data_IF_505419972798
#
_entry.id   IF_505419972798
#
_cell.length_a   1.000
_cell.length_b   1.000
_cell.length_c   1.000
_cell.angle_alpha   90.00
_cell.angle_beta   90.00
_cell.angle_gamma   90.00
#
_symmetry.space_group_name_H-M   'P 1'
#
loop_
_entity.id
_entity.type
_entity.pdbx_description
1 polymer ?
#
# COMPACT_ATOMS: atom_id res chain seq x y z
N UNK A 1 -13.43 86.90 20.49
CA UNK A 1 -13.85 85.55 21.01
C UNK A 1 -13.17 84.60 19.74
N UNK A 2 -12.07 84.04 19.82
CA UNK A 2 -11.98 82.54 19.16
C UNK A 2 -10.40 82.12 20.09
N UNK A 3 -11.11 80.99 20.70
CA UNK A 3 -10.47 80.16 21.43
C UNK A 3 -9.90 78.98 20.15
N UNK A 4 -8.49 78.43 19.86
CA UNK A 4 -8.14 77.27 18.99
C UNK A 4 -7.33 76.54 20.39
N UNK A 5 -7.85 75.22 20.52
CA UNK A 5 -7.20 74.04 20.98
C UNK A 5 -7.00 73.33 20.19
N UNK A 6 -5.38 72.91 20.40
CA UNK A 6 -4.49 72.00 19.56
C UNK A 6 -4.17 70.78 20.19
N UNK A 7 -5.48 69.70 20.09
CA UNK A 7 -5.34 68.15 20.15
C UNK A 7 -4.50 67.32 19.79
N UNK A 8 -3.15 66.73 20.52
CA UNK A 8 -2.37 65.99 20.08
C UNK A 8 -3.46 64.73 20.19
N UNK A 9 -3.21 63.44 19.00
CA UNK A 9 -3.79 62.14 19.04
C UNK A 9 -2.56 61.37 19.05
N UNK A 10 -2.08 60.78 19.91
CA UNK A 10 -1.16 59.69 20.30
C UNK A 10 -1.84 58.30 19.80
N UNK A 11 -1.15 57.50 18.85
CA UNK A 11 -1.77 56.72 18.26
C UNK A 11 -0.60 55.37 18.59
N UNK A 12 -1.16 54.74 19.51
CA UNK A 12 0.12 53.24 19.78
C UNK A 12 -0.29 52.26 18.67
N UNK A 13 0.34 52.11 17.76
CA UNK A 13 0.50 50.85 16.85
C UNK A 13 0.98 49.28 17.27
N UNK A 14 -0.28 48.99 17.80
CA UNK A 14 -0.15 47.57 18.04
C UNK A 14 0.11 46.60 16.74
N UNK A 15 1.63 45.88 16.43
CA UNK A 15 1.84 45.04 15.60
C UNK A 15 1.40 43.55 15.99
N UNK A 16 0.33 43.12 15.65
CA UNK A 16 0.30 41.49 15.84
C UNK A 16 1.19 40.58 14.45
N UNK A 17 2.17 40.24 15.33
CA UNK A 17 3.17 39.32 14.33
C UNK A 17 2.18 37.53 14.63
N UNK A 18 1.72 37.37 13.82
CA UNK A 18 0.85 36.10 13.66
C UNK A 18 2.16 34.75 13.50
N UNK A 19 2.63 34.53 14.38
CA UNK A 19 3.12 33.01 14.36
C UNK A 19 2.28 31.96 13.25
N UNK A 20 2.93 31.95 12.12
CA UNK A 20 2.38 30.89 11.13
C UNK A 20 3.45 29.84 11.69
N UNK A 21 2.98 28.68 12.49
CA UNK A 21 3.82 27.54 12.49
C UNK A 21 3.17 26.56 10.91
N UNK A 22 4.35 26.53 10.59
CA UNK A 22 4.42 25.31 9.51
C UNK A 22 3.80 24.10 9.76
N UNK A 23 2.60 24.05 8.99
CA UNK A 23 2.05 22.68 9.22
C UNK A 23 3.12 20.96 9.18
N UNK A 24 3.36 20.41 9.89
CA UNK A 24 3.78 19.20 9.68
C UNK A 24 3.38 18.60 8.59
N UNK A 25 3.68 17.87 7.35
CA UNK A 25 2.97 17.22 6.40
C UNK A 25 2.58 16.12 7.54
N UNK A 26 0.81 16.07 7.25
CA UNK A 26 0.35 14.76 8.14
C UNK A 26 1.34 13.59 7.28
N UNK A 27 2.14 13.20 8.03
CA UNK A 27 2.10 11.74 7.27
C UNK A 27 1.04 10.63 7.56
N UNK A 28 1.02 10.41 6.44
CA UNK A 28 -0.93 9.09 5.79
C UNK A 28 -0.41 8.56 7.15
N UNK A 29 -1.36 7.97 8.59
CA UNK A 29 -1.15 7.38 9.31
C UNK A 29 -0.85 5.89 8.92
N UNK A 30 0.32 5.50 8.96
CA UNK A 30 0.90 3.95 8.85
C UNK A 30 1.69 3.72 7.37
N UNK A 31 1.03 4.40 6.29
CA UNK A 31 1.89 4.36 4.94
C UNK A 31 3.15 5.04 4.73
N UNK A 32 4.38 4.96 4.43
CA UNK A 32 5.47 5.78 4.66
C UNK A 32 6.16 5.41 3.34
N UNK A 33 6.41 6.00 2.26
CA UNK A 33 6.81 5.50 1.15
C UNK A 33 8.85 5.77 1.13
N UNK A 34 9.30 5.17 0.44
CA UNK A 34 10.85 4.66 1.01
C UNK A 34 11.59 6.35 0.06
N UNK A 35 11.86 7.17 0.51
CA UNK A 35 12.66 7.89 0.37
C UNK A 35 13.82 8.00 -0.66
N UNK A 36 14.35 6.84 -0.37
CA UNK A 36 16.01 6.21 -0.64
C UNK A 36 15.52 5.49 -2.38
N UNK A 37 14.26 5.12 -2.59
CA UNK A 37 13.92 4.33 -3.77
C UNK A 37 13.77 4.89 -4.95
N UNK A 38 14.71 4.43 -6.23
CA UNK A 38 14.17 5.24 -7.55
C UNK A 38 13.56 5.80 -7.82
N UNK A 39 13.42 6.80 -8.44
CA UNK A 39 12.11 7.94 -8.84
C UNK A 39 11.06 7.15 -9.72
N UNK A 40 11.38 6.46 -10.45
CA UNK A 40 9.95 5.52 -10.97
C UNK A 40 9.66 3.92 -9.88
N UNK A 41 9.90 4.63 -8.82
CA UNK A 41 9.82 3.25 -7.56
C UNK A 41 8.99 3.65 -6.61
N UNK A 42 9.17 5.31 -6.43
CA UNK A 42 8.78 5.71 -5.23
C UNK A 42 7.28 6.26 -5.39
N UNK A 43 5.97 5.79 -4.47
CA UNK A 43 4.75 6.34 -4.73
C UNK A 43 5.10 7.84 -3.92
N UNK A 44 3.40 8.18 -4.15
CA UNK A 44 3.29 9.81 -3.24
C UNK A 44 1.96 9.11 -2.15
N UNK A 45 2.39 8.98 -1.28
CA UNK A 45 1.42 9.21 0.12
C UNK A 45 0.90 10.71 0.32
N UNK A 46 -0.70 10.80 -0.19
CA UNK A 46 -1.49 11.72 0.28
C UNK A 46 -2.77 11.61 1.02
N UNK A 47 -3.22 12.56 1.65
CA UNK A 47 -4.73 12.25 1.90
C UNK A 47 -6.20 12.49 1.81
N UNK A 48 -7.04 11.47 1.24
CA UNK A 48 -8.16 11.74 0.40
C UNK A 48 -9.03 12.92 1.21
N UNK A 49 -9.82 13.63 1.03
CA UNK A 49 -10.83 14.35 1.35
C UNK A 49 -11.17 13.84 2.59
N UNK A 50 -11.79 12.73 3.34
CA UNK A 50 -12.55 12.18 3.88
C UNK A 50 -11.20 11.85 5.06
N UNK A 51 -10.31 12.00 4.65
CA UNK A 51 -8.77 11.52 5.59
C UNK A 51 -8.06 10.08 5.38
N UNK A 52 -8.41 9.63 4.32
CA UNK A 52 -7.86 8.04 4.04
C UNK A 52 -6.57 7.88 3.42
N UNK A 53 -5.37 7.65 3.75
CA UNK A 53 -4.34 7.51 3.17
C UNK A 53 -4.60 7.10 1.86
N UNK A 54 -4.23 8.11 0.22
CA UNK A 54 -4.21 7.27 -0.51
C UNK A 54 -2.98 7.59 -0.93
N UNK A 55 -2.08 6.38 -1.70
CA UNK A 55 -1.11 6.10 -2.59
C UNK A 55 -1.41 6.41 -3.87
N UNK A 56 -0.80 7.36 -4.47
CA UNK A 56 -0.46 7.73 -5.97
C UNK A 56 0.58 7.02 -6.48
N UNK A 57 0.46 5.40 -6.69
CA UNK A 57 1.63 4.79 -7.05
C UNK A 57 2.24 5.27 -8.42
N UNK A 58 3.89 4.63 -8.23
CA UNK A 58 4.43 4.65 -9.78
C UNK A 58 3.61 4.63 -10.68
N UNK A 59 4.16 5.42 -11.72
CA UNK A 59 3.89 4.48 -13.24
C UNK A 59 4.28 3.61 -13.48
N UNK A 60 3.57 2.75 -14.38
CA UNK A 60 3.75 0.92 -14.62
C UNK A 60 5.04 1.46 -15.41
N UNK A 61 5.59 0.04 -15.53
CA UNK A 61 6.21 -0.18 -16.62
C UNK A 61 6.10 -0.61 -17.76
N UNK A 62 6.35 -1.28 -19.00
CA UNK A 62 5.96 -1.65 -20.45
C UNK A 62 5.06 -2.93 -19.88
N UNK A 63 5.50 -3.52 -19.27
CA UNK A 63 4.77 -4.66 -18.23
C UNK A 63 3.66 -4.71 -17.90
N UNK A 64 3.59 -3.42 -17.65
CA UNK A 64 2.07 -2.97 -16.44
C UNK A 64 2.33 -3.41 -14.71
N UNK A 65 3.55 -3.40 -14.90
CA UNK A 65 4.20 -3.27 -13.23
C UNK A 65 4.12 -2.27 -12.67
N UNK A 66 3.47 -1.42 -12.09
CA UNK A 66 3.56 -0.68 -10.79
C UNK A 66 4.58 -1.04 -9.40
N UNK A 67 5.73 -0.43 -9.52
CA UNK A 67 6.47 -1.05 -8.44
C UNK A 67 6.47 0.12 -6.95
N UNK A 68 6.58 -0.43 -6.38
CA UNK A 68 6.23 0.78 -5.13
C UNK A 68 7.15 0.56 -3.88
N UNK A 69 7.71 1.34 -3.20
CA UNK A 69 8.58 0.70 -2.46
C UNK A 69 8.62 1.79 -1.18
N UNK A 70 8.57 1.00 -0.08
CA UNK A 70 8.03 1.67 1.65
C UNK A 70 8.50 1.03 2.44
N UNK A 71 9.13 2.17 3.46
CA UNK A 71 9.28 2.07 5.23
C UNK A 71 8.59 1.42 5.86
N UNK A 72 7.22 1.55 5.48
CA UNK A 72 6.20 1.10 6.35
C UNK A 72 5.06 1.14 5.44
N UNK A 73 4.40 0.19 5.71
CA UNK A 73 3.28 -0.28 4.62
C UNK A 73 1.73 -0.81 5.85
N UNK A 74 1.13 0.15 6.79
CA UNK A 74 0.13 -0.71 7.48
C UNK A 74 -1.28 0.21 6.94
N UNK A 75 -1.67 -0.49 6.94
CA UNK A 75 -3.61 0.18 6.73
C UNK A 75 -4.43 -0.43 7.79
N UNK A 76 -5.05 0.95 8.54
CA UNK A 76 -6.02 0.72 9.24
C UNK A 76 -7.15 0.45 8.90
N UNK A 77 -7.97 -0.09 9.47
CA UNK A 77 -9.46 -0.58 9.51
C UNK A 77 -10.58 0.36 8.22
N UNK A 78 -10.21 1.89 8.53
CA UNK A 78 -10.90 2.68 7.55
C UNK A 78 -10.45 2.35 5.84
N UNK A 79 -8.87 1.71 5.78
CA UNK A 79 -9.05 1.19 4.49
C UNK A 79 -7.75 2.09 3.94
N UNK A 80 -7.43 1.71 2.96
CA UNK A 80 -6.53 2.80 1.93
C UNK A 80 -6.63 2.50 0.36
N UNK A 81 -6.34 4.20 -0.40
CA UNK A 81 -6.68 4.32 -1.67
C UNK A 81 -5.70 3.77 -2.23
N UNK A 82 -5.47 2.95 -3.45
CA UNK A 82 -4.57 2.71 -4.11
C UNK A 82 -4.53 3.59 -5.57
N UNK A 83 -4.14 4.76 -6.21
CA UNK A 83 -4.55 5.56 -7.30
C UNK A 83 -4.14 4.94 -8.43
N UNK A 84 -5.21 4.42 -9.24
CA UNK A 84 -4.35 3.46 -10.29
C UNK A 84 -4.68 4.35 -11.53
N UNK A 85 -5.66 5.45 -11.50
CA UNK A 85 -6.12 6.41 -11.94
C UNK A 85 -5.66 7.69 -13.29
N UNK A 86 -5.02 8.40 -14.74
CA UNK A 86 -4.82 9.19 -15.03
C UNK A 86 -5.72 10.14 -14.87
N UNK A 87 -6.97 9.97 -14.26
CA UNK A 87 -8.24 10.76 -14.93
C UNK A 87 -8.74 10.58 -12.81
N UNK A 88 -9.78 12.17 -12.97
CA UNK A 88 -10.29 11.99 -11.81
C UNK A 88 -11.44 10.79 -11.79
N UNK A 89 -11.72 10.21 -10.37
CA UNK A 89 -12.32 8.75 -10.75
C UNK A 89 -13.34 8.96 -9.20
N UNK A 90 -13.85 7.90 -9.37
CA UNK A 90 -15.39 7.74 -7.92
C UNK A 90 -14.37 6.56 -7.29
N UNK A 91 -14.19 6.49 -5.99
CA UNK A 91 -14.11 5.44 -4.83
C UNK A 91 -15.18 5.05 -3.96
N UNK A 92 -15.18 4.07 -3.83
CA UNK A 92 -15.97 3.56 -2.76
C UNK A 92 -15.51 3.90 -1.20
N UNK A 93 -14.52 3.89 -0.73
CA UNK A 93 -14.16 3.86 0.10
C UNK A 93 -14.10 6.00 0.38
N UNK A 94 -13.78 6.30 -0.36
CA UNK A 94 -12.83 7.71 -0.46
C UNK A 94 -14.08 8.78 -1.23
N UNK A 95 -14.92 8.27 -1.80
CA UNK A 95 -15.44 9.01 -2.86
C UNK A 95 -14.51 9.55 -4.18
N UNK A 96 -15.04 10.82 -4.39
CA UNK A 96 -14.31 11.09 -5.83
C UNK A 96 -12.90 11.56 -5.54
N UNK A 97 -11.88 11.00 -6.13
CA UNK A 97 -10.40 12.10 -6.06
C UNK A 97 -9.65 11.88 -7.51
N UNK A 98 -8.78 12.77 -7.06
CA UNK A 98 -7.70 13.38 -8.26
C UNK A 98 -7.62 12.10 -9.05
N UNK A 99 -7.09 12.49 -10.70
CA UNK A 99 -6.38 11.54 -10.85
C UNK A 99 -4.59 11.47 -10.74
N UNK A 100 -3.94 10.15 -10.59
CA UNK A 100 -2.91 10.38 -10.21
C UNK A 100 -1.33 11.26 -10.93
N UNK A 101 -0.81 12.01 -10.05
CA UNK A 101 0.08 12.93 -11.05
C UNK A 101 1.24 12.42 -11.64
N UNK A 102 1.24 11.02 -11.34
CA UNK A 102 2.26 10.23 -11.44
C UNK A 102 2.72 9.86 -13.27
N UNK A 103 0.78 9.84 -13.25
CA UNK A 103 0.59 9.13 -14.77
C UNK A 103 0.51 10.58 -16.00
N UNK A 104 0.75 10.43 -17.03
CA UNK A 104 0.43 10.95 -18.17
C UNK A 104 -0.76 11.25 -18.45
N UNK A 105 -1.23 12.15 -19.40
CA UNK A 105 -2.84 12.54 -19.56
C UNK A 105 -3.58 11.39 -19.94
N UNK A 106 -2.65 10.38 -20.73
CA UNK A 106 -3.10 9.29 -21.14
C UNK A 106 -2.05 8.04 -21.14
N UNK A 107 -1.93 8.33 -19.46
CA UNK A 107 -0.58 7.01 -18.97
C UNK A 107 -1.61 5.72 -18.75
N UNK A 108 -1.59 4.90 -19.35
CA UNK A 108 -1.91 3.55 -19.38
C UNK A 108 -2.15 2.82 -17.39
N UNK A 109 -2.76 2.33 -17.02
CA UNK A 109 -2.96 1.78 -15.60
C UNK A 109 -2.13 0.43 -15.44
N UNK A 110 -1.44 0.61 -14.28
CA UNK A 110 -1.09 -0.59 -13.85
C UNK A 110 -1.90 -2.00 -13.81
N UNK A 111 -1.02 -2.72 -14.48
CA UNK A 111 -2.39 -4.41 -14.16
C UNK A 111 -1.85 -4.92 -13.00
N UNK A 112 -0.49 -4.47 -12.42
CA UNK A 112 -0.02 -5.24 -11.17
C UNK A 112 0.97 -4.28 -10.55
N UNK A 113 0.02 -3.46 -8.89
CA UNK A 113 0.45 -2.73 -8.38
C UNK A 113 1.41 -3.53 -6.89
N UNK A 114 2.27 -3.51 -7.27
CA UNK A 114 3.51 -4.36 -6.05
C UNK A 114 3.74 -3.02 -4.94
N UNK A 115 3.52 -2.98 -4.24
CA UNK A 115 3.73 -2.63 -2.49
C UNK A 115 4.88 -3.59 -1.73
N UNK A 116 6.37 -3.06 -2.35
CA UNK A 116 7.57 -3.59 -1.44
C UNK A 116 7.99 -2.86 -0.15
N UNK A 117 8.19 -3.42 0.68
CA UNK A 117 8.11 -2.96 1.69
C UNK A 117 9.93 -3.03 2.58
N UNK A 118 10.95 -2.64 2.53
CA UNK A 118 12.25 -2.75 3.05
C UNK A 118 12.27 -1.95 4.80
N UNK A 119 11.91 -2.85 5.85
CA UNK A 119 11.85 -2.80 6.96
C UNK A 119 12.33 -3.89 7.89
N UNK A 120 12.92 -3.60 8.99
CA UNK A 120 12.78 -4.42 9.70
C UNK A 120 11.25 -5.14 10.61
N UNK A 121 10.54 -4.17 10.30
CA UNK A 121 8.82 -4.09 10.44
C UNK A 121 7.68 -5.02 9.87
N UNK A 122 7.48 -6.07 10.42
CA UNK A 122 6.22 -6.54 10.17
C UNK A 122 5.01 -5.38 9.76
N UNK A 123 4.44 -5.21 8.36
CA UNK A 123 3.21 -4.89 8.28
C UNK A 123 2.16 -5.32 8.91
N UNK A 124 1.13 -4.02 9.15
CA UNK A 124 0.21 -4.74 9.73
C UNK A 124 -1.32 -4.33 8.88
N UNK A 125 -1.99 -5.61 8.55
CA UNK A 125 -3.25 -4.64 7.83
C UNK A 125 -4.59 -4.79 8.15
N UNK A 126 -5.09 -3.97 8.66
CA UNK A 126 -6.37 -3.71 9.05
C UNK A 126 -7.54 -3.52 8.27
N UNK A 127 -7.64 -2.96 7.05
CA UNK A 127 -8.92 -2.69 6.36
C UNK A 127 -8.68 -3.10 4.75
N UNK A 128 -9.47 -2.53 4.02
CA UNK A 128 -9.75 -2.27 2.57
C UNK A 128 -8.64 -1.84 1.75
N UNK A 129 -7.54 -2.18 0.92
CA UNK A 129 -6.95 -1.69 0.07
C UNK A 129 -7.87 -1.59 -1.15
N UNK A 130 -8.21 -0.50 -1.29
CA UNK A 130 -8.89 -0.19 -2.90
C UNK A 130 -7.97 0.25 -4.57
N UNK A 131 -8.40 -0.19 -4.76
CA UNK A 131 -7.63 0.08 -6.55
C UNK A 131 -8.42 1.19 -7.06
N UNK A 132 -8.57 2.45 -7.35
CA UNK A 132 -9.16 3.94 -8.21
C UNK A 132 -8.91 3.71 -9.27
N UNK A 133 -9.74 3.75 -10.20
CA UNK A 133 -9.61 3.83 -11.64
C UNK A 133 -9.70 2.03 -11.91
N UNK A 134 -8.83 1.44 -12.60
CA UNK A 134 -8.37 0.70 -13.56
C UNK A 134 -8.48 -0.52 -13.17
N UNK A 135 -8.70 -1.75 -12.62
CA UNK A 135 -8.66 -2.94 -11.85
C UNK A 135 -7.44 -3.45 -11.84
N UNK A 136 -6.78 -3.47 -11.02
CA UNK A 136 -5.23 -4.35 -11.10
C UNK A 136 -5.54 -5.81 -9.90
N UNK A 137 -4.03 -6.58 -9.90
CA UNK A 137 -3.51 -6.77 -8.82
C UNK A 137 -3.04 -6.16 -7.67
N UNK A 138 -3.16 -6.49 -6.86
CA UNK A 138 -2.45 -5.85 -5.31
C UNK A 138 -1.40 -7.03 -4.63
N UNK A 139 -0.58 -6.75 -4.53
CA UNK A 139 0.51 -7.08 -3.97
C UNK A 139 1.11 -6.91 -2.64
N UNK A 140 1.29 -7.15 -1.28
CA UNK A 140 2.09 -6.59 -0.39
C UNK A 140 3.36 -7.47 -0.27
N UNK A 141 4.47 -7.11 -0.20
CA UNK A 141 5.24 -7.83 -0.06
C UNK A 141 6.52 -7.23 1.32
N UNK A 142 6.33 -8.17 2.35
CA UNK A 142 7.32 -7.65 3.25
C UNK A 142 8.03 -8.75 4.10
N UNK A 143 9.56 -8.84 3.88
CA UNK A 143 10.07 -10.02 4.23
C UNK A 143 10.33 -9.98 5.93
N UNK A 144 9.82 -9.02 6.31
CA UNK A 144 9.71 -9.23 8.33
C UNK A 144 8.20 -9.78 8.52
N UNK A 145 7.46 -9.76 7.94
CA UNK A 145 6.40 -10.27 7.93
C UNK A 145 4.69 -9.84 7.32
N UNK A 146 3.94 -10.58 7.70
CA UNK A 146 2.83 -9.13 7.69
C UNK A 146 1.79 -10.22 8.59
N UNK A 147 0.96 -9.04 9.52
CA UNK A 147 -0.11 -9.59 9.37
C UNK A 147 -1.56 -8.96 9.31
N UNK A 148 -2.61 -10.09 8.89
CA UNK A 148 -3.77 -9.64 8.16
C UNK A 148 -4.89 -9.37 9.50
N UNK A 149 -5.80 -8.23 10.07
CA UNK A 149 -6.91 -8.40 10.91
C UNK A 149 -8.25 -7.87 10.27
N UNK A 150 -8.59 -8.76 9.80
CA UNK A 150 -9.76 -8.03 8.00
C UNK A 150 -9.50 -6.68 6.97
N UNK A 151 -8.18 -7.56 6.62
CA UNK A 151 -7.64 -6.91 5.59
C UNK A 151 -8.15 -7.44 4.20
N UNK A 152 -8.22 -6.74 3.22
CA UNK A 152 -8.78 -7.40 1.96
C UNK A 152 -8.59 -6.36 0.57
N UNK A 153 -8.94 -6.40 -0.48
CA UNK A 153 -8.89 -5.46 -1.79
C UNK A 153 -10.38 -5.11 -1.81
N UNK A 154 -10.23 -4.09 -2.71
CA UNK A 154 -11.43 -3.58 -4.10
C UNK A 154 -11.19 -3.12 -4.56
N UNK A 155 -12.02 -3.67 -5.89
CA UNK A 155 -11.87 -3.55 -7.53
C UNK A 155 -10.22 -4.22 -7.28
N UNK A 156 -9.84 -5.19 -7.17
CA UNK A 156 -9.01 -5.76 -6.94
C UNK A 156 -9.24 -7.13 -7.68
N UNK A 157 -7.88 -8.02 -8.95
CA UNK A 157 -8.64 -9.10 -9.61
C UNK A 157 -8.09 -10.21 -8.80
N UNK A 158 -6.86 -10.13 -8.01
CA UNK A 158 -5.87 -10.98 -7.32
C UNK A 158 -5.38 -10.02 -6.12
N UNK A 159 -5.10 -10.87 -4.73
CA UNK A 159 -4.80 -10.46 -3.94
C UNK A 159 -3.67 -11.59 -3.39
N UNK A 160 -2.46 -10.57 -3.07
CA UNK A 160 -1.02 -11.63 -3.24
C UNK A 160 -0.23 -10.97 -1.87
N UNK A 161 -0.20 -11.76 -0.10
CA UNK A 161 0.30 -11.37 0.52
C UNK A 161 1.62 -12.18 0.68
N UNK A 162 3.01 -11.68 0.56
CA UNK A 162 4.30 -12.63 0.31
C UNK A 162 5.24 -11.88 1.48
N UNK A 163 6.27 -12.75 1.75
CA UNK A 163 7.23 -12.34 2.57
C UNK A 163 8.28 -12.52 1.64
N UNK A 164 7.79 -13.28 0.24
CA UNK A 164 9.42 -13.13 -0.26
C UNK A 164 10.16 -11.72 -1.01
N UNK A 165 11.15 -11.46 -1.15
CA UNK A 165 11.42 -10.49 -2.03
C UNK A 165 11.32 -10.65 -3.13
N UNK A 166 10.73 -9.52 -4.19
CA UNK A 166 10.24 -9.47 -5.62
C UNK A 166 11.80 -9.77 -6.08
N UNK A 167 11.34 -11.14 -7.42
CA UNK A 167 12.52 -11.12 -8.69
C UNK A 167 11.57 -10.68 -10.04
N UNK A 168 12.87 -9.56 -10.34
CA UNK A 168 12.02 -9.08 -11.98
C UNK A 168 12.64 -10.39 -13.10
N UNK A 169 12.27 -10.28 -14.60
CA UNK A 169 12.67 -10.72 -15.44
C UNK A 169 13.39 -9.64 -15.87
N UNK A 170 14.41 -9.85 -16.99
CA UNK A 170 15.43 -8.62 -18.01
C UNK A 170 14.42 -7.60 -18.34
N UNK A 171 13.07 -8.23 -18.38
CA UNK A 171 12.70 -6.77 -19.53
C UNK A 171 11.28 -6.39 -18.56
N UNK A 172 12.03 -6.15 -17.36
CA UNK A 172 11.14 -5.45 -16.17
C UNK A 172 9.70 -5.91 -15.42
N UNK A 173 9.36 -6.87 -15.70
CA UNK A 173 8.12 -8.07 -15.51
C UNK A 173 8.60 -8.37 -14.02
N UNK A 174 7.76 -8.67 -13.45
CA UNK A 174 7.41 -9.63 -12.07
C UNK A 174 7.71 -10.81 -12.69
N UNK A 175 8.94 -11.74 -11.88
CA UNK A 175 9.38 -12.96 -12.47
C UNK A 175 8.25 -13.90 -11.05
N UNK A 176 8.29 -13.21 -9.71
CA UNK A 176 8.01 -13.51 -8.80
C UNK A 176 8.92 -13.99 -7.24
N UNK A 177 8.58 -14.43 -6.29
CA UNK A 177 8.99 -14.09 -5.05
C UNK A 177 10.46 -15.44 -4.77
N UNK A 178 11.25 -14.66 -3.95
CA UNK A 178 12.57 -15.57 -3.32
C UNK A 178 11.81 -15.54 -1.74
N UNK A 179 11.26 -16.29 -1.57
CA UNK A 179 10.97 -16.45 0.00
C UNK A 179 11.86 -17.01 1.06
N UNK A 180 12.75 -16.81 2.27
CA UNK A 180 13.55 -16.98 2.63
C UNK A 180 12.98 -16.82 4.54
N UNK A 181 12.56 -15.82 4.61
CA UNK A 181 12.02 -15.26 5.91
C UNK A 181 10.59 -14.84 6.24
N UNK A 182 10.35 -14.36 7.43
CA UNK A 182 8.79 -14.32 7.59
C UNK A 182 7.77 -14.88 7.84
N UNK A 183 6.73 -14.35 8.42
CA UNK A 183 5.61 -15.07 8.62
C UNK A 183 4.24 -14.17 8.62
N UNK A 184 3.39 -14.70 7.53
CA UNK A 184 2.05 -14.21 7.20
C UNK A 184 1.03 -14.77 8.41
N UNK A 185 0.54 -13.86 9.10
CA UNK A 185 -0.36 -14.03 10.09
C UNK A 185 -1.91 -13.84 9.55
N UNK A 186 -3.02 -14.29 10.07
CA UNK A 186 -3.94 -14.11 9.50
C UNK A 186 -5.00 -14.31 10.82
N UNK A 187 -5.64 -12.86 10.84
CA UNK A 187 -6.04 -13.04 12.40
C UNK A 187 -7.52 -12.52 12.75
N UNK A 188 -8.01 -12.50 13.84
CA UNK A 188 -9.65 -12.42 14.10
C UNK A 188 -10.38 -11.67 13.63
N UNK A 189 -10.09 -10.73 12.08
CA UNK A 189 -10.96 -10.16 11.47
C UNK A 189 -10.86 -11.12 9.74
N UNK A 190 -10.08 -11.45 9.66
CA UNK A 190 -9.73 -12.67 8.27
C UNK A 190 -9.02 -11.79 7.67
N UNK A 191 -8.90 -12.12 6.11
CA UNK A 191 -8.67 -11.72 5.17
C UNK A 191 -9.92 -11.85 3.79
N UNK A 192 -10.05 -10.84 3.34
CA UNK A 192 -11.09 -11.15 2.20
C UNK A 192 -12.48 -11.15 2.57
N UNK A 193 -13.18 -10.99 3.82
CA UNK A 193 -14.24 -11.11 3.97
C UNK A 193 -15.64 -10.73 3.93
N UNK A 194 -15.05 -9.68 2.84
CA UNK A 194 -16.57 -8.83 2.12
C UNK A 194 -16.83 -9.78 1.95
N UNK A 195 -18.32 -9.80 1.78
CA UNK A 195 -19.65 -10.55 1.21
C UNK A 195 -19.78 -10.04 -0.26
N UNK A 196 -19.36 -9.23 -0.79
CA UNK A 196 -19.04 -9.32 -2.47
C UNK A 196 -18.03 -10.30 -3.14
N UNK A 197 -17.10 -10.57 -2.26
CA UNK A 197 -16.29 -11.39 -2.80
C UNK A 197 -15.27 -11.06 -4.38
N UNK A 198 -15.41 -9.64 -4.82
CA UNK A 198 -14.86 -9.17 -6.06
C UNK A 198 -13.75 -9.73 -5.95
N UNK A 199 -12.75 -10.57 -5.33
CA UNK A 199 -11.21 -10.54 -4.95
C UNK A 199 -11.19 -11.99 -5.48
N UNK A 200 -11.26 -12.47 -6.94
CA UNK A 200 -11.24 -13.82 -7.28
C UNK A 200 -10.62 -14.89 -7.05
N UNK A 201 -8.70 -14.05 -6.43
CA UNK A 201 -7.65 -15.10 -6.27
C UNK A 201 -6.85 -14.27 -4.98
N UNK A 202 -6.85 -15.48 -3.73
CA UNK A 202 -6.04 -15.21 -3.07
C UNK A 202 -4.49 -15.84 -2.33
N UNK A 203 -3.27 -15.66 -2.80
CA UNK A 203 -2.32 -16.40 -2.51
C UNK A 203 -1.64 -15.78 -1.69
N UNK A 204 -1.01 -16.22 -0.41
CA UNK A 204 -0.42 -16.70 1.15
C UNK A 204 1.03 -16.67 0.70
N UNK A 205 1.96 -16.39 0.39
CA UNK A 205 3.72 -16.60 -0.23
C UNK A 205 4.45 -16.37 1.03
N UNK A 206 4.71 -17.45 1.27
CA UNK A 206 5.56 -17.13 2.80
C UNK A 206 6.44 -18.35 3.50
N UNK A 207 7.82 -17.67 3.96
CA UNK A 207 8.60 -18.76 5.02
C UNK A 207 7.64 -19.94 6.38
N UNK A 208 6.74 -19.05 6.83
CA UNK A 208 5.45 -19.92 7.47
C UNK A 208 4.33 -18.79 7.47
N UNK A 209 3.12 -19.77 7.54
CA UNK A 209 1.66 -19.00 7.29
C UNK A 209 0.86 -19.22 8.71
N UNK A 210 0.47 -18.54 9.72
CA UNK A 210 -0.20 -18.75 10.55
C UNK A 210 -1.63 -18.41 10.40
N UNK A 211 -2.55 -19.15 10.16
CA UNK A 211 -4.30 -19.28 9.49
C UNK A 211 -5.12 -19.29 11.12
N UNK A 212 -5.68 -17.99 11.90
CA UNK A 212 -6.62 -18.03 13.36
C UNK A 212 -7.73 -17.45 12.72
N UNK A 213 -8.16 -17.84 11.58
CA UNK A 213 -9.70 -16.74 11.08
C UNK A 213 -9.69 -16.84 9.79
N UNK A 214 -10.83 -16.60 8.71
CA UNK A 214 -11.13 -17.11 7.70
C UNK A 214 -10.51 -16.05 6.65
N UNK A 215 -10.18 -17.35 5.40
CA UNK A 215 -9.81 -16.69 4.36
C UNK A 215 -10.58 -16.63 3.56
N UNK A 216 -10.39 -15.94 2.29
CA UNK A 216 -12.19 -16.26 0.98
C UNK A 216 -11.27 -15.31 -0.02
N UNK A 217 -11.85 -15.95 -1.22
CA UNK A 217 -11.82 -15.77 -2.67
C UNK A 217 -12.89 -16.30 -3.79
N UNK A 218 -13.33 -15.80 -3.93
CA UNK A 218 -14.35 -15.95 -5.44
C UNK A 218 -13.75 -17.42 -6.10
N UNK A 219 -12.75 -17.46 -6.30
CA UNK A 219 -12.31 -18.52 -7.36
C UNK A 219 -11.39 -19.06 -5.98
N UNK A 220 -10.21 -18.66 -5.93
CA UNK A 220 -9.04 -19.74 -5.11
C UNK A 220 -8.43 -19.19 -4.18
N UNK A 221 -8.09 -19.62 -2.79
CA UNK A 221 -6.69 -19.53 -2.18
C UNK A 221 -6.16 -20.39 -2.46
N UNK A 222 -4.54 -19.77 -2.59
CA UNK A 222 -3.53 -20.93 -2.72
C UNK A 222 -2.32 -20.52 -1.53
N UNK A 223 -2.26 -21.07 -1.01
CA UNK A 223 -1.30 -20.94 0.36
C UNK A 223 0.14 -21.77 0.06
N UNK A 224 1.40 -21.16 0.05
CA UNK A 224 2.55 -21.44 -0.54
C UNK A 224 3.61 -21.32 0.93
N UNK A 225 4.05 -22.31 1.88
CA UNK A 225 4.38 -22.26 2.62
C UNK A 225 6.37 -22.75 2.55
N UNK A 226 7.48 -21.86 3.61
CA UNK A 226 8.30 -22.66 3.28
C UNK A 226 9.59 -22.00 2.34
N UNK A 227 10.64 -22.06 2.51
CA UNK A 227 11.88 -21.86 1.43
C UNK A 227 11.88 -21.72 0.30
N UNK A 228 10.98 -21.03 -0.61
CA UNK A 228 11.22 -21.43 -2.18
C UNK A 228 11.09 -19.78 -3.06
N UNK A 229 11.72 -20.45 -4.40
CA UNK A 229 11.13 -19.35 -5.06
C UNK A 229 9.97 -19.60 -6.02
N UNK A 230 8.87 -18.73 -5.73
CA UNK A 230 7.87 -18.68 -5.96
C UNK A 230 7.34 -17.70 -7.20
N UNK A 231 6.80 -18.77 -8.74
CA UNK A 231 6.06 -17.56 -9.45
C UNK A 231 5.40 -16.30 -9.51
N UNK A 232 5.51 -15.73 -10.37
CA UNK A 232 4.34 -14.22 -10.22
C UNK A 232 2.82 -14.82 -9.89
N UNK A 233 2.30 -15.65 -10.39
CA UNK A 233 1.19 -16.41 -10.47
C UNK A 233 0.51 -17.61 -9.44
N UNK A 234 1.74 -17.51 -8.49
CA UNK A 234 1.68 -18.68 -7.44
C UNK A 234 1.66 -20.00 -8.04
N UNK A 235 1.85 -20.82 -9.61
CA UNK A 235 1.38 -21.44 -9.77
C UNK A 235 2.77 -22.54 -9.20
N UNK A 236 3.95 -22.17 -9.43
CA UNK A 236 5.21 -22.66 -9.50
C UNK A 236 5.50 -22.78 -8.15
N UNK A 237 6.29 -23.87 -7.62
CA UNK A 237 7.61 -23.27 -6.37
C UNK A 237 8.50 -24.42 -6.35
N UNK A 238 9.54 -23.86 -6.54
CA UNK A 238 11.03 -24.75 -6.22
C UNK A 238 11.39 -24.16 -5.10
N UNK A 239 11.86 -25.27 -4.42
CA UNK A 239 12.56 -25.01 -2.73
C UNK A 239 14.12 -24.85 -3.11
N UNK A 240 14.46 -23.83 -2.48
CA UNK A 240 15.67 -23.17 -2.01
C UNK A 240 16.48 -24.12 -1.48
N UNK A 241 17.92 -24.11 -1.54
CA UNK A 241 19.03 -25.39 -0.68
C UNK A 241 18.61 -25.48 0.72
N UNK A 242 18.45 -26.42 1.09
CA UNK A 242 18.54 -26.95 2.82
C UNK A 242 19.22 -25.71 3.61
N UNK A 243 18.38 -25.81 4.95
CA UNK A 243 19.01 -24.62 6.00
C UNK A 243 19.36 -25.65 7.42
N UNK A 244 20.14 -25.52 7.82
CA UNK A 244 20.46 -26.13 9.50
C UNK A 244 19.13 -25.57 10.18
N UNK A 245 18.81 -24.46 9.72
CA UNK A 245 17.57 -24.14 11.24
C UNK A 245 16.93 -24.34 10.38
N UNK A 246 15.42 -24.77 10.60
CA UNK A 246 14.23 -24.72 9.73
C UNK A 246 12.76 -24.43 10.87
N UNK A 247 11.91 -23.72 10.54
CA UNK A 247 10.89 -23.17 11.23
C UNK A 247 9.82 -24.83 11.74
N UNK A 248 9.52 -24.85 12.89
CA UNK A 248 8.56 -25.80 13.60
C UNK A 248 7.42 -26.25 13.04
N UNK A 249 6.79 -25.22 12.24
CA UNK A 249 5.80 -25.14 11.46
C UNK A 249 5.70 -24.08 10.44
N UNK A 250 5.31 -24.83 9.24
CA UNK A 250 5.39 -24.21 7.68
C UNK A 250 3.91 -23.19 7.93
N UNK A 251 3.21 -23.96 8.33
CA UNK A 251 1.42 -23.69 7.95
C UNK A 251 0.32 -24.41 8.81
#
# INVERSE_FOLDING_TARGET
MQYRYRFAVILWAVWLAGLITPGRPAAADGIVADGAAPTGQRPHVVSTQNGLPQVNIAAPDQGGLSHNRYLRFDVDRRGAILNNSAKMTSTGLAGMIQGNPNFGPNGAAARVILNEINSSNPSVLRGFMEVAGDKAQVIVANPAGIMCDGCGTINAGRMTLSTGSPQRNADGSLAGFRIERGVVRIEGGGLNGDARHDTAYVDLLARAVEINAGVWARETVSVIAGRNRVSADAKTAEPLAPEAVKPELAI
#
